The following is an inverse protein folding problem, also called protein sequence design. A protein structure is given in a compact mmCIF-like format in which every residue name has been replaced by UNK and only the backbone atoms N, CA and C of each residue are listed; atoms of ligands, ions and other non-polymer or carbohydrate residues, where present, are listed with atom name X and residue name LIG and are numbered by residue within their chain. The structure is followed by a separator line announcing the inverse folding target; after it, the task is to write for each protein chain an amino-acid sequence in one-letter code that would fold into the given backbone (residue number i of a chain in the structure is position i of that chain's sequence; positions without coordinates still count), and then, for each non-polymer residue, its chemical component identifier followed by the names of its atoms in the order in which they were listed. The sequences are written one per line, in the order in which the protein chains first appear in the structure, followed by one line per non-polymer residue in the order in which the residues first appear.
data_IF_827549767806
#
_entry.id   IF_827549767806
#
_cell.length_a   1.000
_cell.length_b   1.000
_cell.length_c   1.000
_cell.angle_alpha   90.00
_cell.angle_beta   90.00
_cell.angle_gamma   90.00
#
_symmetry.space_group_name_H-M   'P 1'
#
loop_
_entity.id
_entity.type
_entity.pdbx_description
1 polymer ?
#
# COMPACT_ATOMS: atom_id res chain seq x y z
N UNK A 1 16.59 45.28 73.19
CA UNK A 1 17.24 45.74 71.53
C UNK A 1 17.86 43.82 71.10
N UNK A 2 17.57 44.25 69.84
CA UNK A 2 17.80 43.53 68.69
C UNK A 2 18.35 41.74 68.66
N UNK A 3 18.38 40.79 68.02
CA UNK A 3 17.69 40.69 66.68
C UNK A 3 18.14 39.36 66.94
N UNK A 4 17.44 38.02 66.38
CA UNK A 4 17.41 37.12 65.79
C UNK A 4 18.26 36.66 64.80
N UNK A 5 18.07 34.77 64.32
CA UNK A 5 18.90 34.06 63.55
C UNK A 5 19.04 32.49 64.45
N UNK A 6 18.52 31.47 64.16
CA UNK A 6 18.01 30.94 62.70
C UNK A 6 17.66 29.69 62.90
N UNK A 7 16.43 29.55 62.20
CA UNK A 7 15.97 28.29 61.85
C UNK A 7 16.76 27.02 61.02
N UNK A 8 16.75 25.86 61.26
CA UNK A 8 17.17 24.43 60.82
C UNK A 8 16.40 24.41 59.48
N UNK A 9 17.10 24.26 58.42
CA UNK A 9 16.57 23.65 57.60
C UNK A 9 17.54 22.35 57.16
N UNK A 10 16.49 21.24 57.31
CA UNK A 10 17.25 19.91 57.12
C UNK A 10 16.67 19.87 55.86
N UNK A 11 18.36 19.16 55.06
CA UNK A 11 18.08 18.61 53.69
C UNK A 11 17.23 17.79 53.48
N UNK A 12 16.58 18.30 52.04
CA UNK A 12 15.69 17.41 50.78
C UNK A 12 16.28 17.49 49.71
N UNK A 13 17.05 16.81 49.28
CA UNK A 13 17.78 16.50 47.82
C UNK A 13 16.89 15.41 47.34
N UNK A 14 15.51 16.34 46.83
CA UNK A 14 15.21 15.33 45.48
C UNK A 14 15.99 15.47 44.05
N UNK A 15 16.68 14.76 44.14
CA UNK A 15 17.16 14.43 42.83
C UNK A 15 15.87 14.70 41.97
N UNK A 16 15.45 15.03 41.19
CA UNK A 16 14.77 15.38 40.05
C UNK A 16 15.59 15.03 38.92
N UNK A 17 15.56 13.38 38.45
CA UNK A 17 16.10 12.88 37.12
C UNK A 17 14.57 13.16 36.33
N UNK A 18 15.28 14.01 35.76
CA UNK A 18 14.16 14.17 34.63
C UNK A 18 14.76 13.76 33.46
N UNK A 19 13.82 11.96 33.48
CA UNK A 19 13.79 11.37 32.63
C UNK A 19 13.17 11.61 31.24
N UNK A 20 14.14 12.92 30.42
CA UNK A 20 13.93 12.71 29.19
C UNK A 20 13.56 11.49 28.50
N UNK A 21 12.58 10.47 27.86
CA UNK A 21 11.76 10.07 27.38
C UNK A 21 12.42 10.76 26.11
N UNK A 22 13.37 10.12 25.20
CA UNK A 22 12.93 10.64 23.41
C UNK A 22 12.59 9.78 22.93
N UNK A 23 11.17 10.69 22.97
CA UNK A 23 9.97 10.23 22.53
C UNK A 23 10.20 9.93 20.68
N UNK A 24 10.27 8.98 20.15
CA UNK A 24 10.80 8.68 18.88
C UNK A 24 9.87 9.71 17.91
N UNK A 25 10.20 10.25 16.75
CA UNK A 25 8.88 10.70 16.14
C UNK A 25 8.01 9.97 15.77
N UNK A 26 6.62 10.69 16.32
CA UNK A 26 5.55 9.59 16.30
C UNK A 26 5.05 9.78 14.88
N UNK A 27 5.63 8.95 13.58
CA UNK A 27 5.02 8.86 12.29
C UNK A 27 3.41 8.85 12.70
N UNK A 28 2.82 9.68 11.83
CA UNK A 28 1.64 10.08 12.19
C UNK A 28 1.16 9.42 10.82
N UNK A 29 0.75 8.17 10.48
CA UNK A 29 0.07 7.85 9.19
C UNK A 29 -0.84 8.80 8.71
N UNK A 30 -0.64 9.34 7.98
CA UNK A 30 -1.90 10.30 7.45
C UNK A 30 -2.69 10.23 7.24
N UNK A 31 -3.71 10.82 7.76
CA UNK A 31 -5.14 10.50 7.64
C UNK A 31 -5.62 10.59 6.32
N UNK A 32 -6.78 9.58 6.05
CA UNK A 32 -7.60 9.75 4.96
C UNK A 32 -7.97 10.50 4.41
N UNK A 33 -7.97 11.64 4.55
CA UNK A 33 -7.84 13.29 3.58
C UNK A 33 -6.98 12.68 2.76
N UNK A 34 -5.56 12.87 2.67
CA UNK A 34 -4.20 12.73 2.12
C UNK A 34 -4.71 11.83 0.84
N UNK A 35 -4.62 10.55 1.02
CA UNK A 35 -5.15 9.69 -0.06
C UNK A 35 -6.10 9.68 -0.63
N UNK A 36 -7.17 10.06 0.24
CA UNK A 36 -8.64 9.98 -0.25
C UNK A 36 -8.34 11.33 -1.43
N UNK A 37 -7.84 12.60 -0.88
CA UNK A 37 -7.72 13.58 -2.14
C UNK A 37 -6.89 13.29 -3.13
N UNK A 38 -5.53 12.56 -3.36
CA UNK A 38 -5.14 12.33 -4.73
C UNK A 38 -5.98 11.45 -5.52
N UNK A 39 -6.62 9.85 -4.59
CA UNK A 39 -7.24 9.15 -5.85
C UNK A 39 -8.66 9.97 -6.27
N UNK A 40 -8.86 11.09 -5.73
CA UNK A 40 -9.76 11.83 -5.90
C UNK A 40 -9.37 12.75 -7.63
N UNK A 41 -8.27 13.20 -6.98
CA UNK A 41 -7.73 14.15 -8.32
C UNK A 41 -7.58 13.18 -9.42
N UNK A 42 -6.63 12.26 -9.10
CA UNK A 42 -5.79 10.76 -9.91
C UNK A 42 -7.41 10.50 -10.58
N UNK A 43 -8.50 10.09 -10.13
CA UNK A 43 -10.07 10.04 -10.88
C UNK A 43 -10.49 11.02 -11.74
N UNK A 44 -10.52 12.43 -11.60
CA UNK A 44 -10.72 13.33 -12.11
C UNK A 44 -9.77 13.46 -13.17
N UNK A 45 -8.43 13.41 -13.05
CA UNK A 45 -7.36 13.88 -14.37
C UNK A 45 -7.58 12.40 -15.51
N UNK A 46 -8.19 11.45 -15.51
CA UNK A 46 -8.44 10.12 -16.13
C UNK A 46 -9.94 10.61 -16.56
N UNK A 47 -10.86 11.05 -16.19
CA UNK A 47 -11.78 11.58 -16.55
C UNK A 47 -11.84 12.50 -17.90
N UNK A 48 -10.98 13.75 -17.31
CA UNK A 48 -10.57 15.13 -18.11
C UNK A 48 -9.72 14.66 -19.25
N UNK A 49 -9.35 13.26 -19.13
CA UNK A 49 -8.50 13.09 -20.53
C UNK A 49 -9.40 11.90 -21.20
N UNK A 50 -10.62 11.56 -20.61
CA UNK A 50 -11.71 10.73 -21.29
C UNK A 50 -11.29 9.04 -20.81
N UNK A 51 -10.63 8.74 -19.83
CA UNK A 51 -10.15 7.83 -19.27
C UNK A 51 -11.02 6.95 -18.12
N UNK A 52 -11.63 5.94 -18.17
CA UNK A 52 -12.50 5.54 -17.27
C UNK A 52 -11.58 5.01 -16.27
N UNK A 53 -12.67 5.46 -14.63
CA UNK A 53 -12.03 5.62 -13.27
C UNK A 53 -11.75 4.24 -13.06
N UNK A 54 -10.53 4.30 -12.07
CA UNK A 54 -10.17 2.95 -11.21
C UNK A 54 -11.22 3.39 -9.87
N UNK A 55 -11.44 2.29 -9.38
CA UNK A 55 -12.01 1.92 -8.02
C UNK A 55 -11.05 1.81 -6.81
N UNK A 56 -11.49 2.36 -5.75
CA UNK A 56 -10.34 1.93 -4.48
C UNK A 56 -10.09 0.98 -4.22
N UNK A 57 -9.18 0.62 -4.21
CA UNK A 57 -8.60 -0.97 -3.09
C UNK A 57 -7.86 -1.07 -2.35
N UNK A 58 -8.74 -1.40 -1.13
CA UNK A 58 -8.11 -1.04 0.32
C UNK A 58 -6.60 -2.19 0.38
N UNK A 59 -6.42 -3.30 -0.49
CA UNK A 59 -5.73 -3.67 -0.28
C UNK A 59 -4.51 -3.65 -0.84
N UNK A 60 -4.30 -2.42 -1.80
CA UNK A 60 -4.02 -1.89 -2.87
C UNK A 60 -2.89 -0.65 -2.19
N UNK A 61 -4.41 0.14 -1.23
CA UNK A 61 -4.26 1.28 0.20
C UNK A 61 -3.05 0.63 1.16
N UNK A 62 -3.19 -0.28 1.26
CA UNK A 62 -2.49 -0.99 2.66
C UNK A 62 -1.15 -0.91 1.79
N UNK A 63 -0.79 -1.60 1.09
CA UNK A 63 0.83 -2.02 0.26
C UNK A 63 1.50 -0.37 0.06
N UNK A 64 0.30 0.18 -0.53
CA UNK A 64 1.28 1.83 -0.91
C UNK A 64 1.24 2.76 0.58
N UNK A 65 0.47 1.98 1.79
CA UNK A 65 0.50 3.11 3.06
C UNK A 65 1.80 2.03 3.67
N UNK A 66 1.36 1.46 4.28
CA UNK A 66 1.86 1.00 6.16
C UNK A 66 2.09 -0.51 5.86
N UNK A 67 1.56 -1.18 5.18
CA UNK A 67 1.17 -2.95 4.98
C UNK A 67 2.62 -3.48 5.30
N UNK A 68 2.82 -4.19 6.07
CA UNK A 68 4.00 -4.93 6.45
C UNK A 68 4.59 -6.08 5.50
N UNK A 69 5.28 -6.37 5.08
CA UNK A 69 6.28 -7.18 4.09
C UNK A 69 7.31 -7.93 4.58
N UNK A 70 7.76 -9.05 4.47
CA UNK A 70 9.38 -9.75 5.14
C UNK A 70 10.03 -10.12 3.50
N UNK A 71 10.79 -9.65 3.32
CA UNK A 71 11.60 -10.31 2.44
C UNK A 71 12.90 -11.09 2.65
N UNK A 72 13.10 -10.77 3.71
CA UNK A 72 14.17 -11.34 4.70
C UNK A 72 14.59 -10.06 5.23
N UNK A 73 14.29 -8.81 5.11
CA UNK A 73 14.14 -7.60 5.74
C UNK A 73 12.79 -7.34 6.39
N UNK A 74 12.27 -7.09 7.36
CA UNK A 74 10.88 -6.30 7.75
C UNK A 74 11.22 -5.01 6.93
N UNK A 75 9.78 -5.17 6.35
CA UNK A 75 9.72 -3.72 5.30
C UNK A 75 7.95 -3.30 5.89
N UNK A 76 8.10 -1.53 5.89
CA UNK A 76 6.58 -1.37 5.65
C UNK A 76 6.09 -1.01 4.23
N UNK A 77 4.68 -0.63 4.40
CA UNK A 77 3.98 -0.16 2.89
C UNK A 77 4.80 1.43 2.60
N UNK A 78 4.58 1.17 1.36
CA UNK A 78 5.83 2.02 0.24
C UNK A 78 5.90 3.23 0.92
N UNK A 79 4.76 4.19 1.04
CA UNK A 79 4.80 5.41 1.58
C UNK A 79 5.55 5.59 3.04
N UNK A 80 5.49 4.99 3.93
CA UNK A 80 5.77 4.62 5.30
C UNK A 80 7.06 4.35 5.85
N UNK A 81 7.38 3.11 4.42
CA UNK A 81 9.02 2.67 4.40
C UNK A 81 9.90 3.35 3.92
N UNK A 82 9.06 4.08 2.60
CA UNK A 82 10.36 5.44 2.37
C UNK A 82 10.75 6.48 3.15
N UNK A 83 9.81 6.52 3.87
CA UNK A 83 10.15 7.99 5.15
C UNK A 83 10.63 7.32 6.09
N UNK A 84 10.09 6.04 6.97
CA UNK A 84 10.95 5.25 8.09
C UNK A 84 12.62 5.19 8.01
N UNK A 85 12.69 4.90 6.54
CA UNK A 85 14.00 3.99 6.28
C UNK A 85 14.77 5.44 5.75
N UNK A 86 14.49 6.23 5.46
CA UNK A 86 15.48 7.08 4.72
C UNK A 86 15.56 7.03 3.40
N UNK A 87 15.24 6.45 2.51
CA UNK A 87 15.15 6.20 0.75
C UNK A 87 14.00 7.20 0.06
N UNK A 88 14.11 6.87 -1.38
CA UNK A 88 13.34 7.40 -2.17
C UNK A 88 13.61 6.07 -3.41
N UNK A 89 12.66 5.48 -3.69
CA UNK A 89 12.83 4.40 -4.71
C UNK A 89 11.72 3.19 -5.02
N UNK A 90 11.58 2.91 -6.06
CA UNK A 90 10.77 1.95 -6.92
C UNK A 90 11.61 0.60 -6.21
N UNK A 91 12.55 0.40 -6.12
CA UNK A 91 13.37 -0.87 -5.62
C UNK A 91 13.58 -0.20 -4.06
N UNK A 92 12.54 -1.77 -3.63
CA UNK A 92 12.84 -1.73 -1.79
C UNK A 92 13.85 -1.83 -1.39
N UNK A 93 14.23 -0.71 -0.79
CA UNK A 93 15.89 -1.05 0.01
C UNK A 93 16.41 -2.28 0.88
N UNK A 94 17.03 -3.11 0.90
CA UNK A 94 17.51 -4.01 1.70
C UNK A 94 16.41 -5.14 1.37
N UNK A 95 15.56 -5.63 0.25
CA UNK A 95 14.49 -6.67 -0.74
C UNK A 95 15.48 -6.85 -1.51
N UNK A 96 15.65 -5.77 -2.57
CA UNK A 96 15.90 -5.65 -4.38
C UNK A 96 14.56 -6.10 -4.88
N UNK A 97 13.51 -6.33 -4.40
CA UNK A 97 12.43 -6.66 -5.42
C UNK A 97 11.58 -4.56 -5.36
N UNK A 98 10.54 -5.02 -6.30
CA UNK A 98 9.93 -3.89 -6.30
C UNK A 98 8.37 -4.04 -5.49
N UNK A 99 7.29 -2.97 -5.83
CA UNK A 99 6.30 -3.47 -5.00
C UNK A 99 5.22 -4.66 -5.60
N UNK A 100 5.65 -4.93 -6.54
CA UNK A 100 4.58 -5.93 -6.96
C UNK A 100 4.99 -7.31 -6.70
N UNK A 101 6.30 -7.25 -5.80
CA UNK A 101 6.08 -8.85 -5.06
C UNK A 101 5.39 -8.59 -3.55
N UNK A 102 5.14 -7.60 -3.07
CA UNK A 102 4.64 -7.35 -2.15
C UNK A 102 2.53 -7.52 -2.54
N UNK A 103 2.42 -6.55 -3.86
CA UNK A 103 0.80 -7.18 -4.39
C UNK A 103 0.83 -9.05 -4.53
N UNK A 104 1.58 -9.13 -4.70
CA UNK A 104 1.55 -10.93 -5.07
C UNK A 104 1.54 -11.47 -3.43
N UNK A 105 2.58 -11.15 -2.50
CA UNK A 105 2.58 -11.66 -0.98
C UNK A 105 1.03 -11.43 -0.77
N UNK A 106 0.36 -9.99 -1.11
CA UNK A 106 -1.16 -9.66 -0.34
C UNK A 106 -2.27 -10.43 -1.03
N UNK A 107 -2.05 -11.29 -2.12
CA UNK A 107 -3.04 -12.13 -2.52
C UNK A 107 -3.50 -11.17 -3.56
N UNK A 108 -3.28 -10.00 -4.24
CA UNK A 108 -3.34 -9.53 -5.66
C UNK A 108 -3.68 -10.13 -7.02
N UNK A 109 -4.27 -10.24 -7.59
CA UNK A 109 -4.19 -10.95 -8.89
C UNK A 109 -4.78 -10.28 -10.16
N UNK A 110 -3.03 -9.38 -10.86
CA UNK A 110 -3.62 -8.72 -11.42
C UNK A 110 -3.15 -9.17 -13.12
N UNK A 111 -3.41 -8.54 -14.09
CA UNK A 111 -3.01 -8.65 -15.24
C UNK A 111 -1.60 -7.63 -15.93
N UNK A 112 -1.51 -6.54 -15.63
CA UNK A 112 -1.35 -5.43 -15.56
C UNK A 112 -0.84 -4.57 -14.01
N UNK A 113 -0.04 -3.96 -13.53
CA UNK A 113 0.33 -3.18 -13.10
C UNK A 113 1.78 -2.22 -12.67
N UNK A 114 0.96 -1.03 -11.98
CA UNK A 114 2.23 -0.20 -12.05
C UNK A 114 2.32 0.77 -10.37
N UNK A 115 3.59 1.51 -10.42
CA UNK A 115 3.76 2.40 -9.16
C UNK A 115 4.24 3.88 -9.26
N UNK A 116 3.21 4.88 -9.02
CA UNK A 116 3.94 6.22 -8.92
C UNK A 116 4.30 6.64 -7.53
N UNK A 117 5.62 7.03 -7.28
CA UNK A 117 5.94 7.40 -5.45
C UNK A 117 6.13 9.13 -6.24
N UNK A 118 6.00 9.85 -4.74
CA UNK A 118 6.04 11.12 -5.01
C UNK A 118 6.55 11.42 -3.31
N UNK A 119 7.15 12.68 -3.27
CA UNK A 119 7.08 13.05 -1.68
C UNK A 119 7.71 14.83 -2.51
N UNK A 120 7.08 15.19 -0.96
CA UNK A 120 6.93 17.26 -0.91
C UNK A 120 7.33 17.78 0.44
N UNK A 121 8.39 18.67 0.48
CA UNK A 121 8.40 19.18 1.66
C UNK A 121 7.63 20.82 2.01
N UNK A 122 7.52 20.27 3.07
CA UNK A 122 6.76 21.88 3.71
C UNK A 122 5.16 22.33 2.59
N UNK A 123 4.84 21.30 2.27
CA UNK A 123 3.61 21.74 1.87
C UNK A 123 1.98 22.00 2.32
N UNK A 124 2.47 22.11 3.98
CA UNK A 124 1.38 22.76 4.76
C UNK A 124 0.64 21.50 5.58
N UNK A 125 -0.91 20.94 5.02
CA UNK A 125 -1.01 19.72 5.34
C UNK A 125 -1.75 18.95 4.26
N UNK A 126 -2.12 17.62 4.36
CA UNK A 126 -1.97 16.46 3.46
C UNK A 126 -3.32 16.61 2.08
N UNK A 127 -3.95 17.24 2.57
CA UNK A 127 -4.68 17.86 0.88
C UNK A 127 -3.71 18.49 -0.01
N UNK A 128 -3.19 19.82 0.44
CA UNK A 128 -2.40 20.77 -0.49
C UNK A 128 -1.14 20.12 -0.52
N UNK A 129 -0.44 19.21 0.05
CA UNK A 129 0.42 18.36 -0.42
C UNK A 129 0.22 17.14 -1.86
N UNK A 130 -1.06 16.83 -1.32
CA UNK A 130 -1.54 15.06 -2.49
C UNK A 130 -1.95 16.16 -3.71
N UNK A 131 -2.43 17.54 -3.70
CA UNK A 131 -3.11 18.25 -4.67
C UNK A 131 -1.03 18.60 -5.32
N UNK A 132 -0.45 18.77 -5.15
CA UNK A 132 1.05 19.08 -5.33
C UNK A 132 1.47 18.21 -5.76
N UNK A 133 1.69 16.95 -5.54
CA UNK A 133 2.10 15.68 -6.21
C UNK A 133 1.13 15.21 -7.38
N UNK A 134 -0.08 15.48 -7.14
CA UNK A 134 -0.72 15.01 -8.50
C UNK A 134 -0.62 16.03 -9.22
N UNK A 135 0.03 17.13 -9.16
CA UNK A 135 0.12 18.10 -10.60
C UNK A 135 1.84 17.76 -10.83
N UNK A 136 2.50 17.29 -9.81
CA UNK A 136 3.66 16.99 -10.46
C UNK A 136 3.89 15.73 -11.55
N UNK A 137 2.76 14.77 -10.59
CA UNK A 137 2.80 12.79 -11.24
C UNK A 137 2.20 13.41 -12.80
N UNK A 138 1.12 14.42 -12.64
CA UNK A 138 0.93 14.60 -14.31
C UNK A 138 1.45 15.64 -15.02
N UNK A 139 2.31 16.27 -14.41
CA UNK A 139 3.47 17.08 -15.30
C UNK A 139 4.46 16.58 -15.74
N UNK A 140 4.75 15.20 -15.25
CA UNK A 140 5.77 13.92 -15.60
C UNK A 140 5.17 12.98 -16.06
N UNK A 141 5.98 12.87 -17.83
CA UNK A 141 5.41 11.75 -19.05
C UNK A 141 5.21 10.48 -18.24
N UNK A 142 6.53 9.97 -17.41
CA UNK A 142 6.47 8.38 -16.74
C UNK A 142 4.97 8.32 -16.30
N UNK A 143 4.76 9.46 -14.83
CA UNK A 143 3.59 8.96 -14.17
C UNK A 143 2.57 9.32 -14.91
N UNK A 144 2.39 10.45 -15.15
CA UNK A 144 1.03 10.53 -16.10
C UNK A 144 0.75 9.33 -17.01
N UNK A 145 1.82 8.71 -18.03
CA UNK A 145 1.54 7.69 -18.24
C UNK A 145 0.82 6.16 -17.36
N UNK A 146 0.58 6.11 -16.44
CA UNK A 146 0.46 5.41 -15.53
C UNK A 146 -1.02 5.92 -14.50
N UNK A 147 -1.03 7.15 -14.54
CA UNK A 147 -2.49 7.71 -14.30
C UNK A 147 -3.48 8.01 -15.29
N UNK A 148 -2.99 7.53 -16.97
CA UNK A 148 -3.94 7.38 -18.21
C UNK A 148 -3.54 6.28 -18.83
N UNK A 149 -3.23 5.25 -17.58
CA UNK A 149 -3.13 3.98 -18.51
C UNK A 149 -4.65 3.37 -18.67
N UNK A 150 -5.44 3.15 -19.41
CA UNK A 150 -6.80 2.67 -19.50
C UNK A 150 -6.81 1.28 -19.36
N UNK A 151 -5.77 0.30 -18.61
CA UNK A 151 -6.13 -1.03 -18.70
C UNK A 151 -6.22 -1.21 -17.25
N UNK A 152 -6.15 -0.15 -15.98
CA UNK A 152 -6.07 -0.31 -14.75
C UNK A 152 -7.24 0.09 -14.29
N UNK A 153 -7.71 -0.93 -13.12
CA UNK A 153 -9.52 -0.68 -12.90
C UNK A 153 -8.85 -0.65 -11.56
N UNK A 154 -8.36 -0.76 -10.71
CA UNK A 154 -7.63 -0.57 -9.26
C UNK A 154 -6.95 0.61 -8.72
N UNK A 155 -6.94 1.16 -8.19
CA UNK A 155 -6.10 2.04 -7.05
C UNK A 155 -5.71 2.14 -5.83
N UNK A 156 -5.15 1.70 -5.43
CA UNK A 156 -4.71 1.88 -3.78
C UNK A 156 -3.51 3.00 -3.76
N UNK A 157 -4.08 4.40 -2.53
CA UNK A 157 -2.95 5.39 -2.50
C UNK A 157 -2.71 4.95 -0.71
N UNK A 158 -1.79 5.65 -0.38
CA UNK A 158 -0.72 5.80 0.59
C UNK A 158 0.14 6.64 0.89
N UNK A 159 -0.13 7.12 1.83
CA UNK A 159 1.02 8.51 2.20
C UNK A 159 1.38 8.00 4.01
N UNK A 160 2.58 8.94 3.92
CA UNK A 160 3.29 8.58 5.16
C UNK A 160 3.56 10.34 5.52
N UNK A 161 3.83 10.84 6.67
CA UNK A 161 4.54 12.07 6.99
C UNK A 161 5.46 12.17 7.80
N UNK A 162 6.47 12.57 7.41
CA UNK A 162 8.10 12.47 8.12
C UNK A 162 8.44 14.05 8.42
N UNK A 163 8.82 14.02 9.95
CA UNK A 163 8.67 15.80 10.68
C UNK A 163 10.41 16.38 9.82
N UNK A 164 11.06 15.25 9.83
CA UNK A 164 12.62 15.11 9.32
C UNK A 164 12.67 13.57 8.43
N UNK A 165 12.98 13.67 6.91
CA UNK A 165 13.20 12.57 6.20
C UNK A 165 14.98 13.15 5.68
N UNK A 166 15.58 11.72 5.20
CA UNK A 166 16.77 12.24 4.75
C UNK A 166 17.26 11.62 3.56
N UNK A 167 16.18 10.92 2.94
CA UNK A 167 16.13 9.91 1.71
C UNK A 167 16.88 10.93 0.02
N UNK A 168 16.98 11.99 -0.19
CA UNK A 168 17.41 13.11 -1.23
C UNK A 168 17.79 13.97 -0.50
N UNK A 169 18.50 14.25 0.57
CA UNK A 169 18.99 14.78 1.67
C UNK A 169 17.64 15.65 2.56
N UNK A 170 18.64 16.17 3.55
CA UNK A 170 17.96 16.37 4.83
C UNK A 170 16.89 17.05 4.43
N UNK A 171 15.55 16.82 4.93
CA UNK A 171 13.80 17.65 4.42
C UNK A 171 13.71 17.84 5.62
N UNK A 172 12.39 19.01 5.80
CA UNK A 172 11.42 18.60 6.96
C UNK A 172 10.57 18.64 6.67
N UNK A 173 9.37 18.30 7.04
CA UNK A 173 7.88 18.32 7.05
C UNK A 173 7.73 17.41 5.84
N UNK A 174 8.16 16.43 5.37
CA UNK A 174 8.11 15.84 4.01
C UNK A 174 6.52 15.08 4.42
N UNK A 175 5.48 15.04 3.36
CA UNK A 175 4.82 14.04 3.08
C UNK A 175 5.48 13.21 1.55
N UNK A 176 5.04 11.72 1.88
CA UNK A 176 5.31 10.75 1.12
C UNK A 176 4.32 10.34 0.69
N UNK A 177 4.21 9.89 -0.94
CA UNK A 177 2.93 9.11 -1.49
C UNK A 177 3.13 8.55 -1.86
N UNK A 178 1.98 7.05 -2.49
CA UNK A 178 2.38 6.10 -3.61
C UNK A 178 1.22 6.01 -4.07
N UNK A 179 1.18 5.91 -5.31
CA UNK A 179 -0.08 5.10 -6.33
C UNK A 179 -0.10 3.86 -6.90
N UNK A 180 -0.69 2.80 -6.31
CA UNK A 180 -0.34 1.14 -6.36
C UNK A 180 -1.70 0.87 -7.76
N UNK A 181 -1.40 0.67 -8.57
CA UNK A 181 -2.41 0.59 -9.64
C UNK A 181 -2.27 -0.74 -10.28
N UNK A 182 -3.66 -1.26 -10.28
CA UNK A 182 -3.80 -2.88 -10.98
C UNK A 182 -4.52 -2.72 -11.75
N UNK A 183 -4.34 -3.95 -12.55
CA UNK A 183 -5.98 -4.19 -13.47
C UNK A 183 -5.82 -5.42 -12.73
N UNK A 184 -7.10 -5.52 -12.16
CA UNK A 184 -7.46 -6.93 -11.90
C UNK A 184 -8.46 -7.55 -12.49
N UNK A 185 -8.88 -9.02 -12.53
CA UNK A 185 -9.42 -9.62 -13.41
C UNK A 185 -10.82 -9.03 -12.89
N UNK A 186 -11.86 -9.33 -13.56
CA UNK A 186 -13.36 -9.12 -13.04
C UNK A 186 -13.66 -10.24 -11.97
N UNK A 187 -14.19 -9.61 -10.87
CA UNK A 187 -14.72 -10.24 -9.52
C UNK A 187 -15.69 -10.55 -10.35
N UNK A 188 -16.55 -11.96 -10.53
CA UNK A 188 -17.49 -12.12 -10.42
C UNK A 188 -18.92 -11.71 -9.66
N UNK A 189 -19.65 -10.93 -10.44
CA UNK A 189 -20.80 -10.23 -9.08
C UNK A 189 -21.27 -11.40 -8.27
N UNK A 190 -21.27 -10.45 -7.05
CA UNK A 190 -21.54 -11.35 -5.55
C UNK A 190 -23.18 -11.70 -6.23
N UNK A 191 -23.11 -13.37 -5.61
CA UNK A 191 -24.72 -14.33 -5.89
C UNK A 191 -25.90 -13.11 -5.38
N UNK A 192 -27.10 -13.43 -6.45
CA UNK A 192 -27.94 -11.93 -6.30
C UNK A 192 -28.10 -12.75 -4.23
N UNK A 193 -28.52 -11.82 -3.53
CA UNK A 193 -28.87 -12.55 -1.72
C UNK A 193 -29.91 -13.27 -2.42
N UNK A 194 -30.20 -14.42 -1.13
CA UNK A 194 -31.14 -15.23 -1.21
C UNK A 194 -32.54 -14.85 -0.89
N UNK A 195 -33.63 -15.02 -1.86
CA UNK A 195 -34.54 -14.35 -1.61
C UNK A 195 -35.35 -14.57 -0.33
N UNK A 196 -35.47 -13.06 0.70
CA UNK A 196 -35.59 -13.74 1.70
C UNK A 196 -36.94 -14.46 2.08
N UNK A 197 -37.04 -15.24 2.45
CA UNK A 197 -38.08 -16.31 2.87
C UNK A 197 -39.08 -15.78 4.09
N UNK A 198 -39.94 -14.94 3.47
CA UNK A 198 -41.45 -14.73 4.80
C UNK A 198 -41.68 -15.54 5.08
N UNK A 199 -41.84 -15.60 6.07
CA UNK A 199 -42.00 -16.58 7.32
C UNK A 199 -43.66 -17.18 7.38
N UNK A 200 -44.05 -18.08 7.32
CA UNK A 200 -45.25 -18.38 8.28
C UNK A 200 -47.27 -18.05 7.60
N UNK A 201 -47.38 -19.01 7.49
CA UNK A 201 -48.74 -19.46 7.24
C UNK A 201 -49.08 -20.59 7.96
N UNK A 202 -49.46 -21.11 9.22
CA UNK A 202 -49.98 -22.20 9.81
C UNK A 202 -51.59 -22.81 9.14
N UNK A 203 -50.95 -23.72 9.43
CA UNK A 203 -52.38 -25.03 9.43
C UNK A 203 -52.15 -26.55 9.58
N UNK A 204 -52.56 -27.20 10.45
CA UNK A 204 -52.19 -28.29 10.74
C UNK A 204 -53.05 -29.19 10.26
N UNK A 205 -52.90 -30.55 9.92
CA UNK A 205 -53.75 -32.46 10.60
C UNK A 205 -53.00 -32.91 9.68
N UNK A 206 -53.43 -34.40 9.69
CA UNK A 206 -52.31 -35.43 9.95
C UNK A 206 -52.34 -37.01 8.97
N UNK A 207 -51.16 -37.74 9.70
CA UNK A 207 -50.88 -38.61 8.10
C UNK A 207 -51.07 -39.82 8.43
N UNK A 208 -51.32 -40.55 7.20
CA UNK A 208 -50.46 -41.63 7.71
C UNK A 208 -49.54 -42.41 6.79
N UNK A 209 -48.04 -43.20 7.35
CA UNK A 209 -46.79 -43.25 6.46
C UNK A 209 -47.48 -45.00 5.96
N UNK A 210 -46.65 -45.44 5.12
CA UNK A 210 -45.80 -46.44 4.68
C UNK A 210 -44.68 -46.16 4.47
N UNK A 211 -43.38 -47.68 5.11
CA UNK A 211 -42.08 -47.61 5.06
C UNK A 211 -41.58 -48.21 3.64
N UNK A 212 -40.52 -47.00 2.95
CA UNK A 212 -39.70 -47.02 2.68
C UNK A 212 -38.08 -47.75 2.74
N UNK A 213 -37.55 -48.41 1.89
CA UNK A 213 -36.53 -49.51 2.12
C UNK A 213 -35.23 -48.44 2.40
N UNK A 214 -33.61 -49.13 2.71
CA UNK A 214 -32.99 -48.25 3.12
C UNK A 214 -31.76 -48.72 1.85
N UNK A 215 -31.47 -47.33 0.56
CA UNK A 215 -30.55 -47.57 -0.01
C UNK A 215 -29.29 -48.03 0.40
N UNK A 216 -28.44 -48.51 -0.62
CA UNK A 216 -26.91 -49.19 -0.12
C UNK A 216 -26.20 -47.93 0.32
N UNK A 217 -24.73 -48.40 0.91
CA UNK A 217 -24.18 -47.53 1.57
C UNK A 217 -23.16 -47.11 0.50
N UNK A 218 -22.92 -45.87 0.24
CA UNK A 218 -21.81 -44.99 -0.52
C UNK A 218 -20.19 -45.56 -0.21
N UNK A 219 -19.36 -46.20 -0.69
CA UNK A 219 -17.82 -46.27 0.06
C UNK A 219 -17.39 -44.80 -0.25
N UNK A 220 -16.59 -44.23 0.57
CA UNK A 220 -15.86 -43.45 0.77
C UNK A 220 -14.66 -43.01 -0.45
N UNK A 221 -14.74 -42.03 -1.44
CA UNK A 221 -13.62 -41.49 -2.32
C UNK A 221 -12.08 -41.62 -1.84
N UNK A 222 -11.29 -42.17 -2.40
CA UNK A 222 -9.57 -41.73 -1.78
C UNK A 222 -9.23 -40.71 -2.15
N UNK A 223 -9.29 -39.47 -0.60
CA UNK A 223 -8.19 -38.44 -0.48
C UNK A 223 -7.21 -38.10 -2.21
N UNK A 224 -7.04 -37.44 -2.42
CA UNK A 224 -5.91 -36.94 -3.40
C UNK A 224 -4.88 -36.33 -2.48
N UNK A 225 -3.38 -37.22 -3.11
CA UNK A 225 -2.35 -37.02 -2.40
C UNK A 225 -1.87 -35.43 -2.95
N UNK A 226 -1.28 -34.64 -2.44
CA UNK A 226 -0.68 -33.64 -2.92
C UNK A 226 0.86 -33.42 -3.52
N UNK A 227 0.05 -32.46 -4.85
CA UNK A 227 1.47 -32.74 -5.49
C UNK A 227 2.78 -31.67 -5.19
N UNK A 228 4.00 -32.11 -5.52
CA UNK A 228 4.82 -31.11 -5.38
C UNK A 228 5.13 -29.47 -5.17
N UNK A 229 5.09 -28.61 -4.46
CA UNK A 229 5.13 -27.50 -5.23
C UNK A 229 6.24 -27.31 -5.74
N UNK A 230 6.62 -26.86 -6.96
CA UNK A 230 7.93 -26.28 -7.96
C UNK A 230 8.83 -25.39 -6.93
N UNK A 231 9.63 -25.80 -6.98
CA UNK A 231 10.83 -25.00 -6.03
C UNK A 231 11.33 -23.34 -7.13
N UNK A 232 10.69 -22.08 -6.58
CA UNK A 232 11.46 -21.34 -8.02
C UNK A 232 13.06 -21.31 -8.14
N UNK A 233 13.16 -21.46 -9.13
CA UNK A 233 14.03 -21.08 -9.91
C UNK A 233 14.99 -19.99 -10.23
N UNK A 234 16.06 -19.60 -9.25
CA UNK A 234 16.55 -18.10 -9.44
C UNK A 234 17.23 -17.75 -10.75
N UNK A 235 16.72 -16.45 -11.02
CA UNK A 235 16.92 -15.94 -12.24
C UNK A 235 18.28 -15.69 -12.53
N UNK A 236 19.13 -15.84 -13.70
CA UNK A 236 20.27 -15.79 -13.84
C UNK A 236 20.48 -14.45 -13.72
N UNK A 237 21.36 -13.76 -12.96
CA UNK A 237 21.76 -12.25 -12.97
C UNK A 237 22.64 -11.71 -14.44
N UNK A 238 23.12 -12.54 -14.84
CA UNK A 238 23.89 -12.13 -15.94
C UNK A 238 22.30 -11.81 -17.51
N UNK A 239 21.05 -11.98 -17.16
CA UNK A 239 19.96 -11.07 -17.91
C UNK A 239 19.62 -9.81 -17.78
N UNK A 240 20.41 -8.93 -16.92
CA UNK A 240 20.29 -7.71 -16.84
C UNK A 240 20.73 -7.19 -17.04
N UNK A 241 20.28 -6.05 -18.31
CA UNK A 241 21.41 -5.39 -19.01
C UNK A 241 22.25 -4.29 -18.34
N UNK A 242 23.40 -4.57 -18.63
CA UNK A 242 24.72 -3.92 -17.27
C UNK A 242 24.82 -2.67 -17.83
N UNK A 243 24.08 -2.11 -18.60
CA UNK A 243 24.32 -0.52 -19.25
C UNK A 243 23.51 -0.08 -20.01
N UNK A 244 22.30 0.50 -19.24
CA UNK A 244 21.46 1.26 -19.41
C UNK A 244 21.95 2.68 -19.35
N UNK A 245 21.81 3.27 -20.37
CA UNK A 245 22.20 4.80 -20.56
C UNK A 245 21.89 5.73 -19.17
N UNK A 246 22.28 6.56 -18.55
CA UNK A 246 21.95 7.40 -17.27
C UNK A 246 20.92 7.63 -17.85
N UNK A 247 19.86 7.61 -17.46
CA UNK A 247 18.07 8.85 -17.32
C UNK A 247 18.48 10.12 -17.59
N UNK A 248 18.40 10.90 -18.36
CA UNK A 248 18.24 12.22 -19.10
C UNK A 248 18.46 13.24 -17.06
N UNK A 249 19.23 14.04 -17.01
CA UNK A 249 19.14 14.98 -15.81
C UNK A 249 18.05 15.75 -15.73
N UNK A 250 17.00 15.53 -15.13
CA UNK A 250 15.80 16.48 -15.13
C UNK A 250 14.95 17.19 -13.74
N UNK A 251 14.04 17.95 -14.16
CA UNK A 251 14.12 19.39 -13.72
C UNK A 251 13.54 19.47 -12.56
N UNK A 252 12.82 18.04 -12.28
CA UNK A 252 12.14 17.98 -11.13
C UNK A 252 12.81 17.28 -9.49
N UNK A 253 12.91 18.24 -8.75
CA UNK A 253 13.06 17.73 -7.42
C UNK A 253 12.15 16.67 -6.51
N UNK A 254 12.28 15.39 -6.30
CA UNK A 254 11.18 14.60 -5.52
C UNK A 254 10.63 13.59 -6.87
N UNK A 255 10.45 13.20 -7.52
CA UNK A 255 9.91 12.42 -8.74
C UNK A 255 11.03 11.61 -9.51
N UNK A 256 10.65 10.47 -8.93
CA UNK A 256 11.49 8.98 -9.87
C UNK A 256 10.43 8.17 -11.24
N UNK A 257 11.65 8.15 -12.05
CA UNK A 257 10.67 7.80 -13.45
C UNK A 257 10.28 6.66 -12.96
N UNK A 258 9.05 6.46 -13.71
CA UNK A 258 8.75 4.83 -13.74
C UNK A 258 9.53 3.88 -15.11
N UNK A 259 10.65 4.09 -15.72
CA UNK A 259 10.77 3.81 -16.72
C UNK A 259 12.17 2.36 -16.67
N UNK A 260 11.47 1.91 -15.76
CA UNK A 260 11.95 0.31 -15.51
C UNK A 260 10.52 -0.55 -15.35
N UNK A 261 9.40 -0.32 -15.41
CA UNK A 261 7.69 -0.69 -15.80
C UNK A 261 7.37 -0.47 -17.31
N UNK A 262 7.79 0.18 -17.82
CA UNK A 262 7.00 0.02 -19.94
C UNK A 262 8.52 -1.39 -20.34
N UNK A 263 9.65 -1.55 -19.14
CA UNK A 263 10.56 -2.38 -20.04
C UNK A 263 10.45 -3.89 -19.76
N UNK A 264 9.34 -4.39 -18.79
CA UNK A 264 9.43 -5.65 -18.32
C UNK A 264 8.19 -6.37 -18.34
N UNK A 265 7.34 -5.90 -18.83
CA UNK A 265 6.05 -6.24 -19.93
C UNK A 265 6.17 -6.85 -21.08
N UNK A 266 7.89 -6.61 -21.45
CA UNK A 266 8.16 -7.42 -22.45
C UNK A 266 8.60 -8.45 -22.43
N UNK A 267 8.45 -9.26 -21.09
CA UNK A 267 9.61 -10.63 -20.79
C UNK A 267 8.82 -11.46 -19.96
N UNK A 268 7.35 -11.34 -19.70
CA UNK A 268 6.61 -12.68 -19.30
C UNK A 268 5.54 -13.00 -20.14
N UNK A 269 5.54 -12.70 -20.81
CA UNK A 269 4.84 -13.24 -22.27
C UNK A 269 5.52 -13.76 -23.29
N UNK A 270 6.47 -14.41 -23.10
CA UNK A 270 7.12 -15.67 -24.12
C UNK A 270 7.26 -16.79 -23.64
#
# INVERSE_FOLDING_TARGET
MKALVAAAILAGLCTLAATLLLRAPTHASADGGADGTLFSLTNQDRASNGVGSVNSNGTLQTIGEAGGYNCGVHVNGRAYDMIERNYFSHVIQGCGVYVFAMMHAYGVNYQSAGENIGWVSNAGGGGSAASYINDEFMNSPDHRSNILNGNYTDLGVGSDFGASWSGSGTESNVWMFAEEFAQLGSAAPPPPPPPSSSGSGSRNSPAPAPPQQPPATATPAPTPTPTPKPTPTPIPQSLLPQNLPAPPAYTYPGLLPSTVESVLESFLIA
#
